data_IF_809979858670
#
_entry.id   IF_809979858670
#
_cell.length_a   1.000
_cell.length_b   1.000
_cell.length_c   1.000
_cell.angle_alpha   90.00
_cell.angle_beta   90.00
_cell.angle_gamma   90.00
#
_symmetry.space_group_name_H-M   'P 1'
#
loop_
_entity.id
_entity.type
_entity.pdbx_description
1 polymer ?
#
# COMPACT_ATOMS: atom_id res chain seq x y z
N UNK A 1 16.19 -9.52 -12.25
CA UNK A 1 17.60 -8.83 -11.32
C UNK A 1 17.66 -7.95 -10.43
N UNK A 2 18.77 -8.01 -9.42
CA UNK A 2 19.40 -6.97 -8.47
C UNK A 2 19.71 -5.90 -9.63
N UNK A 3 19.72 -4.65 -8.66
CA UNK A 3 20.24 -3.21 -9.30
C UNK A 3 22.02 -3.34 -9.89
N UNK A 4 22.40 -4.91 -9.15
CA UNK A 4 23.58 -5.12 -10.65
C UNK A 4 23.67 -5.79 -11.89
N UNK A 5 22.08 -6.57 -12.36
CA UNK A 5 21.83 -6.98 -13.34
C UNK A 5 21.90 -8.50 -13.23
N UNK A 6 22.06 -8.95 -11.82
CA UNK A 6 21.92 -10.05 -11.34
C UNK A 6 20.57 -10.58 -11.37
N UNK A 7 20.43 -12.57 -11.37
CA UNK A 7 18.92 -12.75 -11.31
C UNK A 7 19.05 -13.43 -9.91
N UNK A 8 17.40 -12.98 -9.23
CA UNK A 8 17.48 -12.75 -8.03
C UNK A 8 16.07 -14.55 -8.33
N UNK A 9 16.61 -15.22 -7.94
CA UNK A 9 16.10 -16.38 -7.33
C UNK A 9 15.57 -16.61 -5.96
N UNK A 10 14.08 -17.16 -5.87
CA UNK A 10 13.45 -17.27 -4.54
C UNK A 10 13.14 -19.06 -4.60
N UNK A 11 13.11 -19.11 -3.20
CA UNK A 11 12.44 -20.26 -2.76
C UNK A 11 11.29 -20.15 -1.73
N UNK A 12 9.86 -20.93 -2.68
CA UNK A 12 8.93 -20.25 -2.40
C UNK A 12 8.05 -21.50 -1.33
N UNK A 13 7.80 -21.20 -0.11
CA UNK A 13 7.88 -22.38 0.81
C UNK A 13 6.47 -22.32 1.62
N UNK A 14 5.57 -23.41 1.78
CA UNK A 14 4.62 -23.36 2.24
C UNK A 14 4.45 -22.93 4.12
N UNK A 15 3.77 -22.14 4.72
CA UNK A 15 3.63 -21.31 5.47
C UNK A 15 3.53 -22.12 6.42
N UNK A 16 2.99 -22.90 6.54
CA UNK A 16 2.88 -23.83 8.19
C UNK A 16 3.86 -24.89 8.20
N UNK A 17 4.73 -25.18 6.99
CA UNK A 17 5.60 -26.04 6.84
C UNK A 17 6.94 -25.51 5.91
N UNK A 18 8.15 -24.97 6.20
CA UNK A 18 9.02 -24.09 5.15
C UNK A 18 9.89 -24.85 5.52
N UNK A 19 9.91 -25.94 5.29
CA UNK A 19 10.95 -27.31 5.03
C UNK A 19 10.53 -27.84 3.92
N UNK A 20 9.12 -27.62 3.51
CA UNK A 20 8.46 -27.98 2.05
C UNK A 20 8.58 -26.42 0.84
N UNK A 21 9.06 -26.89 -0.06
CA UNK A 21 8.92 -25.74 -1.30
C UNK A 21 8.08 -26.01 -2.21
N UNK A 22 7.85 -24.87 -3.14
CA UNK A 22 7.24 -25.27 -4.15
C UNK A 22 7.67 -26.10 -5.59
N UNK A 23 7.88 -26.76 -5.97
CA UNK A 23 9.09 -27.72 -7.08
C UNK A 23 8.02 -27.92 -7.97
N UNK A 24 8.79 -27.45 -9.09
CA UNK A 24 8.52 -27.94 -10.29
C UNK A 24 8.83 -29.74 -10.76
N UNK A 25 7.66 -30.23 -10.99
CA UNK A 25 7.59 -32.04 -11.18
C UNK A 25 7.56 -32.11 -13.10
N UNK A 26 7.56 -33.45 -13.45
CA UNK A 26 7.49 -33.54 -14.84
C UNK A 26 6.04 -33.28 -15.29
N UNK A 27 5.05 -33.79 -13.81
CA UNK A 27 3.51 -33.22 -14.34
C UNK A 27 2.72 -32.30 -13.65
N UNK A 28 3.66 -31.18 -13.22
CA UNK A 28 3.58 -30.48 -12.81
C UNK A 28 3.65 -29.62 -11.79
N UNK A 29 3.51 -28.32 -10.66
CA UNK A 29 3.57 -27.98 -9.40
C UNK A 29 3.38 -29.21 -8.12
N UNK A 30 4.21 -29.47 -7.23
CA UNK A 30 4.12 -30.32 -6.33
C UNK A 30 5.08 -29.06 -5.28
N UNK A 31 4.37 -29.61 -3.87
CA UNK A 31 5.16 -29.17 -2.58
C UNK A 31 6.02 -30.58 -2.44
N UNK A 32 7.57 -30.17 -1.97
CA UNK A 32 8.60 -31.14 -1.57
C UNK A 32 9.59 -30.49 -0.66
N UNK A 33 10.24 -31.69 -0.13
CA UNK A 33 11.24 -31.33 0.71
C UNK A 33 12.23 -30.03 -0.17
N UNK A 34 12.74 -28.87 0.51
CA UNK A 34 13.53 -28.22 0.04
C UNK A 34 14.85 -28.60 0.28
N UNK A 35 15.32 -29.11 -1.08
CA UNK A 35 16.98 -29.55 -1.55
C UNK A 35 17.99 -28.67 -2.28
N UNK A 36 17.45 -27.40 -2.34
CA UNK A 36 18.08 -26.64 -3.08
C UNK A 36 18.66 -27.13 -4.74
N UNK A 37 17.88 -27.88 -5.03
CA UNK A 37 17.90 -27.85 -6.63
C UNK A 37 16.83 -26.99 -7.61
N UNK A 38 17.26 -26.70 -8.99
CA UNK A 38 17.29 -25.57 -9.90
C UNK A 38 15.85 -25.71 -9.82
N UNK A 39 14.95 -26.86 -9.91
CA UNK A 39 13.25 -26.65 -10.22
C UNK A 39 12.74 -26.22 -8.36
N UNK A 40 13.52 -25.99 -7.41
CA UNK A 40 13.12 -25.31 -6.46
C UNK A 40 13.25 -23.64 -6.32
N UNK A 41 13.70 -23.63 -7.21
CA UNK A 41 14.04 -22.28 -7.64
C UNK A 41 13.80 -20.74 -8.47
N UNK A 42 12.58 -20.21 -8.41
CA UNK A 42 12.20 -19.52 -8.87
C UNK A 42 12.42 -18.04 -9.27
N UNK A 43 12.66 -17.67 -10.30
CA UNK A 43 12.89 -15.83 -10.83
C UNK A 43 11.46 -15.57 -10.68
N UNK A 44 11.07 -14.48 -9.88
CA UNK A 44 10.06 -13.59 -9.76
C UNK A 44 10.15 -12.56 -10.63
N UNK A 45 9.78 -12.51 -11.78
CA UNK A 45 9.72 -11.46 -12.76
C UNK A 45 9.21 -10.43 -12.06
N UNK A 46 9.63 -9.25 -12.08
CA UNK A 46 10.10 -8.20 -11.49
C UNK A 46 8.89 -7.52 -12.66
N UNK A 47 8.05 -7.81 -13.48
CA UNK A 47 7.46 -7.34 -14.76
C UNK A 47 5.80 -7.10 -14.30
N UNK A 48 5.95 -7.28 -13.17
CA UNK A 48 4.65 -6.83 -11.93
C UNK A 48 4.88 -5.66 -11.30
N UNK A 49 6.04 -4.93 -11.15
CA UNK A 49 6.75 -3.50 -11.16
C UNK A 49 6.93 -2.78 -11.87
N UNK A 50 6.06 -2.19 -13.01
CA UNK A 50 6.51 -1.48 -14.20
C UNK A 50 6.08 0.20 -13.23
N UNK A 51 7.25 0.95 -14.31
CA UNK A 51 6.75 2.64 -13.61
C UNK A 51 7.87 2.77 -12.28
N UNK A 52 7.99 4.19 -12.28
CA UNK A 52 8.62 5.09 -11.52
C UNK A 52 8.95 4.51 -9.96
N UNK A 53 8.18 3.81 -9.63
CA UNK A 53 8.15 2.70 -8.32
C UNK A 53 9.67 1.71 -8.19
N UNK A 54 9.57 1.23 -9.33
CA UNK A 54 10.58 0.39 -9.94
C UNK A 54 11.71 0.33 -10.06
N UNK A 55 11.91 1.93 -10.47
CA UNK A 55 13.12 2.42 -11.38
C UNK A 55 13.27 3.88 -10.55
N UNK A 56 13.93 4.27 -9.11
CA UNK A 56 14.35 5.72 -9.03
C UNK A 56 15.63 5.61 -9.16
N UNK A 57 16.41 6.86 -9.42
CA UNK A 57 17.84 7.31 -9.83
C UNK A 57 17.96 7.99 -7.91
N UNK A 58 19.45 7.75 -8.07
CA UNK A 58 19.94 8.40 -7.22
C UNK A 58 20.64 9.41 -7.21
N UNK A 59 20.04 10.49 -6.78
CA UNK A 59 20.44 11.87 -7.26
C UNK A 59 21.58 12.22 -7.03
N UNK A 60 22.63 11.65 -6.42
CA UNK A 60 23.84 12.07 -5.89
C UNK A 60 24.97 11.19 -7.41
N UNK A 61 24.70 10.05 -7.66
CA UNK A 61 25.48 9.39 -8.95
C UNK A 61 24.93 9.36 -9.96
N UNK A 62 23.45 9.38 -10.34
CA UNK A 62 22.52 9.44 -11.27
C UNK A 62 22.12 8.40 -11.72
N UNK A 63 22.84 7.14 -10.85
CA UNK A 63 22.61 5.83 -11.43
C UNK A 63 21.49 5.06 -10.74
N UNK A 64 20.73 3.92 -11.48
CA UNK A 64 19.35 3.60 -10.89
C UNK A 64 19.58 2.74 -9.47
N UNK A 65 18.82 3.04 -8.56
CA UNK A 65 18.41 2.13 -7.27
C UNK A 65 17.54 1.25 -7.16
N UNK A 66 17.89 0.29 -7.10
CA UNK A 66 16.49 -0.71 -6.32
C UNK A 66 15.59 -0.42 -6.28
N UNK A 67 14.63 -0.65 -7.00
CA UNK A 67 13.23 -0.57 -7.31
C UNK A 67 12.53 -0.83 -5.91
N UNK A 68 11.08 -0.24 -5.60
CA UNK A 68 10.13 -0.81 -4.12
C UNK A 68 10.25 -2.34 -4.35
N UNK A 69 10.88 -3.00 -3.12
CA UNK A 69 10.76 -4.11 -2.25
C UNK A 69 9.66 -3.81 -1.28
N UNK A 70 9.47 -3.31 -0.33
CA UNK A 70 8.53 -2.91 0.48
C UNK A 70 9.19 -3.41 1.70
N UNK A 71 8.56 -3.97 2.59
CA UNK A 71 8.73 -4.73 3.82
C UNK A 71 9.46 -6.43 3.59
N UNK A 72 10.14 -6.90 2.33
CA UNK A 72 10.68 -8.06 1.73
C UNK A 72 11.58 -8.49 2.96
N UNK A 73 12.71 -7.56 3.26
CA UNK A 73 13.59 -7.85 4.39
C UNK A 73 13.00 -7.93 5.89
N UNK A 74 11.58 -7.65 6.22
CA UNK A 74 11.31 -8.08 7.58
C UNK A 74 10.71 -8.93 7.81
N UNK A 75 9.73 -9.02 8.73
CA UNK A 75 9.24 -10.43 9.37
C UNK A 75 7.63 -9.98 8.87
N UNK A 76 7.12 -11.34 8.40
CA UNK A 76 5.66 -11.45 7.63
C UNK A 76 4.95 -11.24 8.92
N UNK A 77 3.75 -10.49 8.70
CA UNK A 77 2.78 -10.97 10.29
C UNK A 77 1.54 -10.65 9.49
N UNK A 78 0.62 -11.27 10.59
CA UNK A 78 -0.81 -11.22 10.17
C UNK A 78 -2.02 -10.23 11.06
N UNK A 79 -2.25 -9.71 10.97
CA UNK A 79 -3.06 -8.23 11.12
C UNK A 79 -4.53 -8.30 10.71
N UNK A 80 -5.34 -8.42 11.70
CA UNK A 80 -7.22 -8.86 11.84
C UNK A 80 -7.56 -7.47 12.38
N UNK A 81 -6.77 -6.62 13.18
CA UNK A 81 -6.98 -5.79 13.74
C UNK A 81 -6.73 -3.75 13.29
N UNK A 82 -7.47 -3.26 13.22
CA UNK A 82 -7.01 -2.09 13.52
C UNK A 82 -5.32 -1.42 13.88
N UNK A 83 -5.70 -1.71 15.25
CA UNK A 83 -4.91 -1.46 16.38
C UNK A 83 -3.56 -1.96 15.99
N UNK A 84 -3.56 -3.73 15.66
CA UNK A 84 -2.55 -4.42 14.72
C UNK A 84 -1.78 -3.53 13.61
N UNK A 85 -2.66 -3.42 12.74
CA UNK A 85 -2.22 -2.93 11.30
C UNK A 85 -1.62 -1.89 11.77
N UNK A 86 -2.15 -0.79 12.62
CA UNK A 86 -1.20 0.51 12.80
C UNK A 86 0.15 0.11 13.81
N UNK A 87 0.24 -0.45 14.53
CA UNK A 87 1.34 -0.86 14.90
C UNK A 87 2.62 -1.16 14.53
N UNK A 88 2.28 -1.73 13.15
CA UNK A 88 3.38 -2.51 12.65
C UNK A 88 3.77 -1.68 11.09
N UNK A 89 2.24 -0.80 10.74
CA UNK A 89 2.76 0.28 9.89
C UNK A 89 3.59 1.28 10.26
N UNK A 90 2.81 1.49 11.67
CA UNK A 90 4.17 2.63 12.31
C UNK A 90 5.76 2.15 12.80
N UNK A 91 5.87 0.68 12.45
CA UNK A 91 6.61 0.84 13.14
C UNK A 91 8.20 1.03 12.52
N UNK A 92 9.20 1.23 12.89
CA UNK A 92 10.44 1.75 12.47
C UNK A 92 11.52 0.75 11.26
N UNK A 93 10.97 -0.46 11.90
CA UNK A 93 11.40 -1.90 11.22
C UNK A 93 10.69 -2.48 9.95
N UNK A 94 11.58 -2.88 9.15
CA UNK A 94 10.82 -3.26 7.85
C UNK A 94 9.51 -4.55 8.23
N UNK A 95 7.80 -4.53 7.65
CA UNK A 95 7.72 -5.36 8.00
C UNK A 95 6.77 -5.89 6.70
N UNK A 96 6.45 -7.31 6.33
CA UNK A 96 5.31 -7.32 5.60
C UNK A 96 3.96 -7.85 6.02
N UNK A 97 2.94 -6.85 5.79
CA UNK A 97 1.57 -6.48 7.06
C UNK A 97 0.65 -7.46 6.09
N UNK A 98 0.38 -8.69 6.49
CA UNK A 98 -0.72 -9.16 5.52
C UNK A 98 -2.08 -9.16 6.30
N UNK A 99 -3.10 -8.56 5.66
CA UNK A 99 -4.63 -7.97 6.40
C UNK A 99 -5.73 -9.30 5.89
N UNK A 100 -5.84 -9.91 7.11
CA UNK A 100 -6.70 -11.45 7.40
C UNK A 100 -7.87 -11.05 7.65
N UNK A 101 -8.47 -10.21 8.17
CA UNK A 101 -9.46 -9.68 8.50
C UNK A 101 -10.53 -7.92 7.73
N UNK A 102 -11.49 -8.14 7.27
CA UNK A 102 -11.87 -6.85 6.94
C UNK A 102 -11.56 -5.68 8.60
N UNK A 103 -11.09 -4.71 8.42
CA UNK A 103 -10.68 -4.02 8.90
C UNK A 103 -12.16 -2.82 8.85
N UNK A 104 -12.84 -2.49 10.16
CA UNK A 104 -13.39 -1.18 10.15
C UNK A 104 -13.45 -0.13 11.36
N UNK A 105 -13.39 1.33 11.45
CA UNK A 105 -12.94 2.33 11.56
C UNK A 105 -14.21 2.92 12.67
N UNK A 106 -14.85 2.67 13.23
CA UNK A 106 -16.22 3.31 13.34
C UNK A 106 -16.73 4.34 14.10
N UNK A 107 -15.24 4.85 15.11
CA UNK A 107 -15.45 5.68 16.11
C UNK A 107 -15.63 7.13 15.26
N UNK A 108 -16.99 7.59 15.01
CA UNK A 108 -16.83 9.21 14.52
C UNK A 108 -17.36 9.99 14.94
N UNK A 109 -16.56 11.27 14.80
CA UNK A 109 -17.00 12.52 15.39
C UNK A 109 -17.74 13.29 14.22
N UNK A 110 -17.58 14.59 14.58
CA UNK A 110 -18.82 15.42 13.44
C UNK A 110 -17.73 16.85 13.43
N UNK A 111 -17.35 16.85 12.25
CA UNK A 111 -16.21 18.15 11.72
C UNK A 111 -17.25 19.50 12.37
N UNK A 112 -17.11 20.55 11.91
CA UNK A 112 -17.55 21.89 12.11
C UNK A 112 -18.58 21.84 11.08
N UNK A 113 -18.19 21.36 10.29
CA UNK A 113 -19.81 21.38 9.31
C UNK A 113 -20.87 20.68 9.14
N UNK A 114 -20.99 19.21 10.31
CA UNK A 114 -21.32 18.29 10.26
C UNK A 114 -21.54 17.03 9.64
N UNK A 115 -20.61 16.99 9.18
CA UNK A 115 -19.61 15.94 8.11
C UNK A 115 -19.15 14.84 9.21
N UNK A 116 -18.50 13.84 9.01
CA UNK A 116 -18.58 12.36 9.63
C UNK A 116 -16.93 12.77 9.43
N UNK A 117 -16.29 12.79 10.04
CA UNK A 117 -14.98 12.67 10.72
C UNK A 117 -14.17 11.93 11.88
N UNK A 118 -12.92 10.97 11.29
CA UNK A 118 -12.43 9.44 11.77
C UNK A 118 -11.14 9.88 12.34
N UNK A 119 -10.63 10.67 12.62
CA UNK A 119 -9.21 11.18 13.07
C UNK A 119 -8.17 9.65 13.12
N UNK A 120 -9.19 8.92 14.17
CA UNK A 120 -8.17 8.08 14.37
C UNK A 120 -8.43 6.41 13.29
N UNK A 121 -8.80 7.22 12.25
CA UNK A 121 -8.90 5.99 11.16
C UNK A 121 -7.31 6.33 10.52
N UNK A 122 -6.78 7.15 10.84
CA UNK A 122 -5.17 7.56 9.63
C UNK A 122 -4.33 6.62 10.51
N UNK A 123 -3.67 6.47 9.56
CA UNK A 123 -1.76 5.77 9.70
C UNK A 123 -1.31 6.61 9.05
N UNK A 124 0.08 6.79 9.71
CA UNK A 124 0.99 7.44 9.09
C UNK A 124 1.83 6.48 8.79
N UNK A 125 2.15 5.81 7.91
CA UNK A 125 2.80 4.25 7.16
C UNK A 125 4.65 4.83 7.31
N UNK A 126 5.09 3.90 7.79
CA UNK A 126 7.06 3.95 8.22
C UNK A 126 7.24 3.67 6.63
N UNK A 127 8.49 4.04 6.38
CA UNK A 127 9.43 3.18 5.14
C UNK A 127 9.37 1.88 5.67
N UNK A 128 10.04 1.21 4.20
CA UNK A 128 9.86 -0.18 4.06
C UNK A 128 8.83 -1.36 4.68
N UNK A 129 7.87 -0.94 3.93
CA UNK A 129 6.50 -1.70 4.24
C UNK A 129 5.72 -2.27 3.37
N UNK A 130 5.09 -3.42 3.84
CA UNK A 130 4.79 -4.14 2.26
C UNK A 130 3.13 -4.08 3.36
N UNK A 131 2.25 -3.54 2.78
CA UNK A 131 1.05 -4.31 3.27
C UNK A 131 -0.25 -4.64 2.44
N UNK A 132 -0.27 -5.51 2.44
CA UNK A 132 -1.48 -6.72 1.29
C UNK A 132 -2.69 -7.31 2.38
N UNK A 133 -3.83 -6.35 1.27
CA UNK A 133 -4.78 -7.72 1.56
C UNK A 133 -4.58 -8.78 1.40
N UNK A 134 -5.87 -10.12 2.31
CA UNK A 134 -6.01 -11.26 1.94
C UNK A 134 -7.12 -11.84 0.92
N UNK A 135 -7.00 -12.02 0.24
CA UNK A 135 -7.97 -12.63 -0.69
C UNK A 135 -9.67 -13.09 -0.49
N UNK A 136 -9.65 -13.33 0.81
CA UNK A 136 -10.53 -13.74 1.54
C UNK A 136 -11.04 -12.74 2.80
N UNK A 137 -10.51 -11.25 2.51
CA UNK A 137 -11.04 -10.64 3.68
C UNK A 137 -10.07 -9.17 3.21
N UNK A 138 -10.23 -8.34 2.95
CA UNK A 138 -9.55 -7.39 2.81
C UNK A 138 -9.77 -6.30 2.27
N UNK A 139 -11.48 -5.48 2.99
CA UNK A 139 -12.02 -4.50 2.72
C UNK A 139 -11.62 -3.73 4.14
N UNK A 140 -11.13 -2.24 4.33
CA UNK A 140 -10.90 -1.45 5.01
C UNK A 140 -12.00 -0.33 4.57
N UNK A 141 -12.73 -0.44 5.87
CA UNK A 141 -13.40 1.05 6.38
C UNK A 141 -12.85 1.90 7.00
N UNK A 142 -12.95 3.50 6.95
CA UNK A 142 -12.59 4.78 7.39
C UNK A 142 -11.05 4.03 8.04
N UNK A 143 -10.34 3.79 6.80
CA UNK A 143 -8.59 3.20 7.11
C UNK A 143 -8.27 4.46 6.00
N UNK A 144 -7.01 5.21 6.54
CA UNK A 144 -6.46 6.20 5.87
C UNK A 144 -4.96 6.14 6.08
N UNK A 145 -4.42 5.57 4.96
CA UNK A 145 -3.21 5.73 4.47
C UNK A 145 -2.50 6.81 4.16
N UNK A 146 -1.41 7.30 5.33
CA UNK A 146 -0.57 8.70 4.71
C UNK A 146 0.50 8.70 4.84
N UNK A 147 1.33 9.12 4.27
CA UNK A 147 3.17 9.99 4.38
C UNK A 147 3.44 11.03 4.67
N UNK A 148 3.81 11.18 5.25
CA UNK A 148 4.15 12.78 5.69
C UNK A 148 5.74 12.57 6.27
N UNK A 149 6.47 13.73 5.42
CA UNK A 149 8.03 13.90 6.71
C UNK A 149 8.02 14.19 7.97
N UNK A 150 7.28 14.88 8.33
CA UNK A 150 6.60 14.41 9.92
C UNK A 150 6.64 13.66 11.24
N UNK A 151 6.33 12.78 9.90
CA UNK A 151 4.99 11.20 11.02
C UNK A 151 5.71 10.21 10.34
N UNK A 152 6.20 10.42 9.05
CA UNK A 152 6.68 8.45 8.79
C UNK A 152 7.09 8.83 6.95
N UNK A 153 7.94 8.65 6.40
CA UNK A 153 8.24 9.16 5.21
C UNK A 153 7.58 8.61 4.19
N UNK A 154 7.48 7.04 4.45
CA UNK A 154 6.72 6.11 3.83
C UNK A 154 7.51 5.90 2.12
N UNK A 155 9.07 5.75 2.12
CA UNK A 155 10.00 5.45 1.39
C UNK A 155 10.20 3.70 1.28
N UNK A 156 10.12 3.05 0.09
CA UNK A 156 9.96 1.82 -0.28
C UNK A 156 8.48 1.16 0.15
N UNK A 157 7.31 1.14 -0.14
CA UNK A 157 6.39 1.22 0.55
C UNK A 157 5.43 0.45 -0.76
N UNK A 158 4.49 -0.37 -0.52
CA UNK A 158 3.84 -1.15 -1.42
C UNK A 158 2.39 -1.41 -0.66
N UNK A 159 1.58 -0.66 -0.91
CA UNK A 159 0.17 -0.98 -1.08
C UNK A 159 -0.72 -1.83 -1.85
N UNK A 160 -1.37 -2.87 -1.58
CA UNK A 160 -1.29 -4.07 -2.16
C UNK A 160 -2.86 -4.62 -1.90
N UNK A 161 -4.03 -5.09 -3.03
CA UNK A 161 -5.13 -5.41 -2.97
C UNK A 161 -6.01 -5.49 -2.09
N UNK A 162 -6.51 -4.27 -1.39
CA UNK A 162 -7.23 -3.75 -0.96
C UNK A 162 -8.74 -3.26 -1.78
N UNK A 163 -9.56 -3.58 -0.98
CA UNK A 163 -10.97 -2.57 -1.28
C UNK A 163 -11.05 -1.40 0.01
N UNK A 164 -10.91 0.01 -0.19
CA UNK A 164 -11.03 0.60 0.45
C UNK A 164 -12.04 1.95 0.63
N UNK A 165 -12.89 1.85 1.62
CA UNK A 165 -14.34 2.31 1.93
C UNK A 165 -14.24 3.13 2.80
N UNK A 166 -15.22 4.53 2.80
CA UNK A 166 -15.33 5.18 3.84
C UNK A 166 -16.81 5.90 3.81
N UNK A 167 -16.97 6.31 4.89
CA UNK A 167 -17.96 7.73 5.09
C UNK A 167 -17.65 8.97 5.93
N UNK A 168 -16.35 8.84 6.23
CA UNK A 168 -15.92 9.94 7.03
C UNK A 168 -14.68 10.42 6.64
N UNK A 169 -14.15 11.50 6.71
CA UNK A 169 -12.77 11.85 6.92
C UNK A 169 -12.04 12.08 7.82
N UNK A 170 -10.80 12.19 7.69
CA UNK A 170 -9.81 11.54 8.43
C UNK A 170 -8.79 12.23 8.92
N UNK A 171 -8.84 13.67 7.88
CA UNK A 171 -8.14 14.31 7.75
C UNK A 171 -9.04 16.11 8.47
N UNK A 172 -10.04 16.12 7.93
CA UNK A 172 -11.14 17.36 8.20
C UNK A 172 -10.93 17.87 7.19
N UNK A 173 -10.19 18.12 6.21
CA UNK A 173 -10.64 19.18 5.05
C UNK A 173 -10.76 18.00 3.48
N UNK A 174 -10.38 16.95 3.12
CA UNK A 174 -10.16 15.84 2.32
C UNK A 174 -10.66 14.58 2.16
N UNK A 175 -11.21 13.79 1.32
CA UNK A 175 -11.86 12.32 1.75
C UNK A 175 -10.41 11.48 1.19
N UNK A 176 -9.46 11.99 1.54
CA UNK A 176 -8.07 11.23 1.00
C UNK A 176 -8.10 9.58 1.37
N UNK A 177 -8.07 9.12 0.68
CA UNK A 177 -7.78 6.99 2.17
C UNK A 177 -6.78 7.42 1.66
N UNK A 178 -5.73 7.20 0.52
CA UNK A 178 -4.72 7.45 0.32
C UNK A 178 -3.87 8.53 0.11
N UNK A 179 -2.86 9.15 1.23
CA UNK A 179 -2.52 10.15 1.38
C UNK A 179 -1.33 10.31 1.09
N UNK A 180 -0.25 10.59 -0.42
CA UNK A 180 1.12 10.02 -0.21
C UNK A 180 1.84 11.92 -0.05
N UNK A 181 1.96 12.30 0.98
CA UNK A 181 2.77 13.53 0.74
C UNK A 181 4.05 14.11 1.44
N UNK A 182 4.91 12.68 0.99
CA UNK A 182 6.21 12.30 1.01
C UNK A 182 6.73 10.51 0.48
N UNK A 183 7.91 10.51 0.22
CA UNK A 183 8.33 9.38 0.67
C UNK A 183 8.82 9.28 -1.00
N UNK A 184 9.59 7.92 -1.61
CA UNK A 184 10.08 7.83 -2.81
C UNK A 184 9.81 6.02 -2.94
N UNK A 185 9.78 5.57 -3.94
CA UNK A 185 9.45 4.34 -3.88
C UNK A 185 7.91 3.59 -3.68
N UNK A 186 6.99 4.61 -3.81
CA UNK A 186 5.95 3.80 -3.59
C UNK A 186 4.71 3.20 -4.90
N UNK A 187 5.14 2.07 -4.51
CA UNK A 187 3.38 1.30 -5.61
C UNK A 187 2.27 0.71 -4.53
N UNK A 188 1.16 1.19 -5.23
CA UNK A 188 -0.20 1.14 -5.27
C UNK A 188 -0.47 0.45 -5.95
N UNK A 189 -1.12 -0.77 -5.83
CA UNK A 189 -1.80 -1.92 -7.29
C UNK A 189 -2.70 -3.01 -6.49
N UNK A 190 -3.66 -2.76 -7.46
CA UNK A 190 -4.53 -3.83 -7.52
C UNK A 190 -5.74 -3.48 -6.53
N UNK A 191 -5.69 -2.06 -5.78
CA UNK A 191 -6.70 -1.49 -4.96
C UNK A 191 -7.98 -1.09 -5.61
N UNK A 192 -9.08 -1.28 -4.81
CA UNK A 192 -10.65 -1.02 -5.19
C UNK A 192 -11.30 0.46 -4.10
N UNK A 193 -11.17 1.75 -4.75
CA UNK A 193 -11.45 2.60 -4.08
C UNK A 193 -12.99 2.93 -4.43
N UNK A 194 -14.09 2.62 -3.28
CA UNK A 194 -15.02 2.91 -3.67
C UNK A 194 -15.87 3.97 -2.22
N UNK A 195 -16.15 5.12 -3.19
CA UNK A 195 -16.91 6.14 -2.64
C UNK A 195 -18.39 6.04 -2.21
N UNK A 196 -19.11 7.37 -2.85
CA UNK A 196 -20.08 7.83 -2.71
C UNK A 196 -20.65 8.80 -3.47
N UNK A 197 -21.45 8.84 -4.32
CA UNK A 197 -22.04 9.60 -5.50
C UNK A 197 -22.76 10.72 -4.80
N UNK A 198 -23.21 11.21 -3.73
CA UNK A 198 -23.73 12.14 -3.19
C UNK A 198 -23.16 13.48 -2.86
N UNK A 199 -23.61 14.19 -3.20
CA UNK A 199 -22.55 15.80 -3.12
C UNK A 199 -23.05 16.94 -2.17
N UNK A 200 -24.34 16.31 -1.50
CA UNK A 200 -25.07 17.14 -0.53
C UNK A 200 -24.61 16.41 0.51
N UNK A 201 -23.48 16.51 0.73
CA UNK A 201 -22.75 15.89 2.33
C UNK A 201 -23.07 16.46 3.24
N UNK A 202 -23.49 18.05 3.91
CA UNK A 202 -23.88 18.43 4.68
C UNK A 202 -25.04 17.90 5.20
N UNK A 203 -25.97 17.66 3.92
CA UNK A 203 -27.32 16.99 4.40
C UNK A 203 -27.60 15.45 4.83
N UNK A 204 -26.18 14.59 4.38
CA UNK A 204 -26.17 12.78 4.63
C UNK A 204 -25.14 12.49 5.80
N UNK A 205 -24.16 13.76 6.18
CA UNK A 205 -23.21 13.40 6.75
C UNK A 205 -21.91 12.77 6.28
N UNK A 206 -21.92 12.63 5.12
CA UNK A 206 -21.38 12.07 4.26
C UNK A 206 -19.07 12.65 4.21
N UNK A 207 -18.47 12.07 3.96
CA UNK A 207 -17.56 13.03 3.37
C UNK A 207 -17.14 13.55 1.72
N UNK A 208 -16.91 14.90 2.13
CA UNK A 208 -17.08 15.66 0.62
C UNK A 208 -16.44 14.72 -0.55
N UNK A 209 -17.24 14.49 -1.86
CA UNK A 209 -17.18 13.92 -2.91
C UNK A 209 -16.21 14.43 -3.83
N UNK A 210 -14.80 14.19 -3.37
CA UNK A 210 -13.50 15.05 -3.65
C UNK A 210 -12.61 13.53 -4.17
N UNK A 211 -11.37 13.07 -3.58
CA UNK A 211 -10.09 12.61 -4.14
C UNK A 211 -10.62 11.18 -3.50
N UNK A 212 -9.70 10.57 -4.29
CA UNK A 212 -9.28 9.11 -3.42
C UNK A 212 -7.56 9.13 -3.02
N UNK A 213 -6.98 9.39 -4.00
CA UNK A 213 -5.53 9.44 -3.90
C UNK A 213 -4.98 10.55 -4.41
N UNK A 214 -3.54 11.19 -3.39
CA UNK A 214 -3.23 12.15 -3.44
C UNK A 214 -1.29 11.90 -3.66
N UNK A 215 -1.02 12.13 -4.48
CA UNK A 215 0.60 12.04 -4.52
C UNK A 215 1.23 13.36 -4.87
N UNK A 216 1.83 14.15 -3.72
CA UNK A 216 1.96 16.12 -3.84
C UNK A 216 3.26 15.60 -2.78
N UNK A 217 3.20 16.93 -3.12
CA UNK A 217 4.96 17.49 -1.68
C UNK A 217 5.82 17.00 -2.32
N UNK A 218 6.54 16.02 -1.49
CA UNK A 218 8.21 15.22 -1.04
C UNK A 218 7.38 13.61 -1.77
N UNK A 219 6.52 13.32 -2.26
CA UNK A 219 6.01 11.73 -2.91
C UNK A 219 6.38 12.02 -4.09
N UNK A 220 8.00 10.85 -4.72
CA UNK A 220 8.17 10.61 -5.68
C UNK A 220 8.22 9.64 -5.79
N UNK A 221 8.76 8.93 -7.21
CA UNK A 221 8.82 7.80 -8.04
C UNK A 221 7.58 6.92 -7.72
N UNK A 222 6.70 7.38 -7.77
CA UNK A 222 4.77 6.76 -7.65
C UNK A 222 4.52 5.84 -8.61
N UNK A 223 4.07 4.91 -8.37
CA UNK A 223 3.68 4.27 -9.24
C UNK A 223 2.13 3.47 -9.04
N UNK A 224 0.83 3.83 -9.46
CA UNK A 224 -0.44 3.33 -9.21
C UNK A 224 -0.72 2.26 -10.06
N UNK A 225 -1.39 1.18 -10.06
CA UNK A 225 -1.52 0.02 -11.50
C UNK A 225 -2.60 -0.73 -10.87
N UNK A 226 -3.33 -1.12 -11.84
CA UNK A 226 -4.86 -2.12 -11.74
C UNK A 226 -5.45 -1.65 -10.77
N UNK A 227 -5.28 -0.37 -10.53
CA UNK A 227 -6.83 0.16 -9.70
C UNK A 227 -7.90 0.70 -10.23
N UNK A 228 -9.11 0.27 -9.31
CA UNK A 228 -10.11 0.59 -9.82
C UNK A 228 -10.79 1.87 -8.78
N UNK A 229 -11.59 2.64 -9.11
CA UNK A 229 -11.82 4.09 -8.56
C UNK A 229 -13.25 4.71 -8.71
N UNK A 230 -14.27 4.48 -7.89
CA UNK A 230 -15.56 4.55 -8.25
C UNK A 230 -16.41 5.44 -7.25
N UNK A 231 -17.35 5.88 -7.53
CA UNK A 231 -18.05 7.19 -6.84
C UNK A 231 -17.62 8.03 -5.97
N UNK A 232 -16.59 8.78 -6.88
CA UNK A 232 -16.17 9.97 -6.11
C UNK A 232 -15.89 11.29 -7.54
N UNK A 233 -15.78 12.60 -7.45
CA UNK A 233 -15.49 13.56 -8.55
C UNK A 233 -13.86 13.01 -8.97
N UNK A 234 -13.19 12.81 -7.95
CA UNK A 234 -11.76 12.66 -8.87
C UNK A 234 -11.25 11.19 -8.25
N UNK A 235 -10.22 10.31 -8.92
CA UNK A 235 -9.66 9.20 -8.54
C UNK A 235 -8.31 9.28 -7.66
N UNK A 236 -7.58 10.01 -8.87
CA UNK A 236 -6.52 10.59 -7.99
C UNK A 236 -5.95 11.88 -8.52
N UNK A 237 -4.97 12.62 -7.75
CA UNK A 237 -4.58 13.69 -7.97
C UNK A 237 -3.05 13.60 -8.00
N UNK A 238 -2.53 14.50 -8.49
CA UNK A 238 -1.19 14.40 -8.44
C UNK A 238 -0.67 15.97 -8.34
N UNK A 239 0.45 16.30 -7.47
CA UNK A 239 1.06 17.79 -7.31
C UNK A 239 0.13 18.58 -6.24
N UNK A 240 0.01 19.26 -5.84
CA UNK A 240 -0.72 20.30 -5.27
C UNK A 240 -0.45 21.75 -5.51
N UNK A 241 -1.95 22.45 -6.74
CA UNK A 241 -2.24 23.67 -7.36
C UNK A 241 -0.80 24.95 -6.85
N UNK A 242 -0.27 24.84 -5.55
CA UNK A 242 0.48 25.81 -4.87
C UNK A 242 2.04 25.85 -5.33
N UNK A 243 2.22 24.14 -5.78
CA UNK A 243 4.01 23.86 -5.19
C UNK A 243 4.55 23.18 -6.96
N UNK A 244 3.54 22.91 -7.71
CA UNK A 244 4.03 22.83 -8.62
C UNK A 244 4.82 23.62 -9.59
N UNK A 245 5.96 23.70 -8.83
CA UNK A 245 7.33 24.64 -9.23
C UNK A 245 8.58 23.73 -9.54
N UNK A 246 7.98 22.58 -9.73
CA UNK A 246 9.48 21.34 -9.49
C UNK A 246 9.08 20.68 -10.88
#
# INVERSE_FOLDING_TARGET
>A
QDHLGNDLYYKIVNYSDTSLALTQGTSGMTLAKYSGTDNQLWLLNADGLQGFAGYCFDDNTGNIKAGDIGGLFGEIVEVSTFADLKKYATADIPYTIVVTANIRVTALQKDSSGRNYCPDGRIYVHSNKTIIGSYAAHTMYNVQFCTSSNNGTGNNLILKNFELQHNAESNGNDSIVVYLGSGQNIWVDHCTFVGHSDYNTASTGLPDWDKFLACCYDADYTTVSDCSFGLHEYGVILGYPADDEN
#
